data_IF_244816812913
#
_entry.id   IF_244816812913
#
_cell.length_a   1.000
_cell.length_b   1.000
_cell.length_c   1.000
_cell.angle_alpha   90.00
_cell.angle_beta   90.00
_cell.angle_gamma   90.00
#
_symmetry.space_group_name_H-M   'P 1'
#
loop_
_entity.id
_entity.type
_entity.pdbx_description
1 polymer ?
#
# COMPACT_ATOMS: atom_id res chain seq x y z
N UNK A 1 -12.59 -11.75 -3.39
CA UNK A 1 -11.70 -10.95 -3.46
C UNK A 1 -11.21 -10.90 -4.75
N UNK A 2 -11.06 -11.69 -5.65
CA UNK A 2 -10.51 -12.00 -6.46
C UNK A 2 -11.59 -11.44 -8.05
N UNK A 3 -12.15 -12.13 -8.00
CA UNK A 3 -13.36 -12.36 -8.75
C UNK A 3 -13.70 -10.66 -8.98
N UNK A 4 -13.77 -10.02 -7.43
CA UNK A 4 -14.86 -9.03 -7.35
C UNK A 4 -13.93 -7.58 -8.08
N UNK A 5 -12.24 -7.54 -7.84
CA UNK A 5 -10.96 -6.87 -8.70
C UNK A 5 -11.38 -6.83 -10.27
N UNK A 6 -11.37 -8.42 -10.62
CA UNK A 6 -11.37 -8.86 -12.30
C UNK A 6 -12.51 -8.07 -12.98
N UNK A 7 -13.76 -7.49 -12.10
CA UNK A 7 -15.01 -7.00 -12.55
C UNK A 7 -14.73 -5.48 -12.83
N UNK A 8 -13.92 -4.89 -11.65
CA UNK A 8 -13.58 -3.59 -11.52
C UNK A 8 -12.37 -3.12 -12.39
N UNK A 9 -11.46 -4.01 -12.46
CA UNK A 9 -10.02 -3.75 -13.25
C UNK A 9 -9.85 -5.29 -13.65
N UNK A 10 -10.34 -6.09 -15.00
CA UNK A 10 -9.41 -7.18 -15.41
C UNK A 10 -7.59 -7.21 -15.81
N UNK A 11 -7.13 -5.44 -15.78
CA UNK A 11 -5.80 -5.58 -16.22
C UNK A 11 -4.83 -6.07 -14.66
N UNK A 12 -5.62 -4.97 -13.41
CA UNK A 12 -5.17 -5.41 -12.19
C UNK A 12 -5.33 -6.82 -11.52
N UNK A 13 -6.48 -7.34 -12.01
CA UNK A 13 -6.78 -8.65 -11.92
C UNK A 13 -6.26 -10.04 -12.27
N UNK A 14 -5.38 -9.78 -13.69
CA UNK A 14 -4.11 -10.71 -13.91
C UNK A 14 -2.78 -10.38 -13.25
N UNK A 15 -2.41 -9.38 -12.23
CA UNK A 15 -1.51 -9.32 -11.77
C UNK A 15 -1.35 -10.34 -10.43
N UNK A 16 -0.92 -10.22 -9.38
CA UNK A 16 -0.79 -10.86 -7.79
C UNK A 16 -1.29 -10.35 -7.40
N UNK A 17 -2.68 -11.31 -6.84
CA UNK A 17 -3.55 -11.03 -5.34
C UNK A 17 -2.89 -11.82 -4.27
N UNK A 18 -3.22 -10.81 -3.13
CA UNK A 18 -2.91 -11.45 -2.04
C UNK A 18 -3.99 -11.67 -1.16
N UNK A 19 -4.56 -12.03 0.08
CA UNK A 19 -5.22 -11.78 0.95
C UNK A 19 -5.31 -12.71 2.48
N UNK A 20 -5.19 -12.27 3.34
CA UNK A 20 -4.96 -12.82 4.52
C UNK A 20 -5.82 -12.56 5.70
N UNK A 21 -7.15 -12.78 5.29
CA UNK A 21 -8.46 -12.45 6.26
C UNK A 21 -8.11 -10.57 6.90
N UNK A 22 -7.37 -10.65 7.32
CA UNK A 22 -7.01 -9.07 7.94
C UNK A 22 -6.92 -7.55 6.86
N UNK A 23 -6.62 -8.17 5.54
CA UNK A 23 -5.88 -7.45 4.18
C UNK A 23 -6.17 -8.01 3.27
N UNK A 24 -5.54 -7.32 2.03
CA UNK A 24 -5.41 -7.66 0.61
C UNK A 24 -4.39 -7.50 -0.05
N UNK A 25 -3.30 -7.70 -0.59
CA UNK A 25 -2.62 -6.96 -1.26
C UNK A 25 -2.51 -6.72 -2.56
N UNK A 26 -2.23 -6.28 -3.36
CA UNK A 26 -2.04 -6.37 -5.51
C UNK A 26 -0.49 -5.99 -5.53
N UNK A 27 0.11 -7.22 -6.07
CA UNK A 27 1.56 -7.42 -6.50
C UNK A 27 1.42 -7.06 -8.03
N UNK A 28 2.40 -6.25 -8.77
CA UNK A 28 3.19 -5.83 -10.21
C UNK A 28 3.97 -6.27 -10.79
N UNK A 29 4.46 -7.35 -10.86
CA UNK A 29 5.51 -7.68 -11.61
C UNK A 29 6.99 -6.28 -12.07
N UNK A 30 8.02 -6.44 -11.69
CA UNK A 30 9.05 -5.75 -12.18
C UNK A 30 10.36 -6.16 -12.21
N UNK A 31 11.24 -5.93 -13.58
CA UNK A 31 12.54 -6.23 -13.10
C UNK A 31 13.13 -6.20 -12.19
N UNK A 32 13.70 -7.27 -11.90
CA UNK A 32 15.29 -7.56 -10.70
C UNK A 32 16.45 -6.33 -10.74
N UNK A 33 16.53 -5.62 -9.65
CA UNK A 33 16.15 -6.98 -8.06
C UNK A 33 15.02 -6.35 -7.52
N UNK A 34 13.88 -5.69 -8.25
CA UNK A 34 13.28 -5.40 -7.09
C UNK A 34 11.55 -6.47 -7.07
N UNK A 35 11.73 -7.34 -8.25
CA UNK A 35 10.95 -8.41 -8.33
C UNK A 35 9.19 -7.93 -8.89
N UNK A 36 8.88 -7.40 -7.65
CA UNK A 36 7.67 -7.09 -7.48
C UNK A 36 7.45 -5.16 -6.56
N UNK A 37 6.24 -4.62 -6.67
CA UNK A 37 5.99 -3.68 -6.27
C UNK A 37 4.24 -3.86 -5.89
N UNK A 38 4.13 -4.12 -4.50
CA UNK A 38 2.80 -4.09 -3.58
C UNK A 38 2.18 -3.30 -3.31
N UNK A 39 0.93 -3.20 -3.39
CA UNK A 39 -0.40 -1.99 -2.83
C UNK A 39 -1.36 -2.75 -2.08
N UNK A 40 -1.74 -2.54 -0.97
CA UNK A 40 -2.09 -3.24 0.05
C UNK A 40 -3.46 -1.95 1.01
N UNK A 41 -4.23 -3.06 1.60
CA UNK A 41 -4.72 -2.48 2.93
C UNK A 41 -4.69 -3.25 4.06
N UNK A 42 -4.68 -3.32 5.06
CA UNK A 42 -4.66 -4.62 6.04
C UNK A 42 -4.71 -3.60 7.53
N UNK A 43 -5.11 -4.76 8.26
CA UNK A 43 -4.84 -4.34 10.07
C UNK A 43 -4.04 -4.94 10.16
N UNK A 44 -3.07 -4.31 11.05
CA UNK A 44 -2.23 -4.86 11.81
C UNK A 44 -1.95 -5.72 12.40
N UNK A 45 -0.87 -6.70 12.03
CA UNK A 45 -1.03 -8.39 12.96
C UNK A 45 -1.41 -8.81 14.17
N UNK A 46 -2.37 -9.51 14.71
CA UNK A 46 -2.40 -9.68 16.37
C UNK A 46 -3.95 -8.85 16.60
N UNK A 47 -4.73 -8.70 15.87
CA UNK A 47 -6.05 -8.13 16.60
C UNK A 47 -7.10 -8.96 15.57
N UNK A 48 -7.33 -9.44 15.05
CA UNK A 48 -8.95 -9.43 14.02
C UNK A 48 -8.86 -10.34 12.98
N UNK A 49 -10.27 -11.12 12.69
CA UNK A 49 -9.94 -12.16 12.03
C UNK A 49 -10.42 -11.62 10.33
N UNK A 50 -11.49 -10.64 10.26
CA UNK A 50 -11.84 -9.97 9.25
C UNK A 50 -11.87 -8.48 9.23
N UNK A 51 -11.63 -7.96 7.84
CA UNK A 51 -11.37 -6.20 7.65
C UNK A 51 -13.05 -5.85 7.45
N UNK A 52 -13.07 -4.60 7.85
CA UNK A 52 -14.08 -4.09 7.79
C UNK A 52 -14.58 -3.21 6.16
N UNK A 53 -15.31 -3.34 5.37
CA UNK A 53 -15.61 -3.06 4.16
C UNK A 53 -15.80 -1.43 3.68
N UNK A 54 -16.57 -0.69 4.91
CA UNK A 54 -16.69 0.45 5.38
C UNK A 54 -15.54 1.24 5.11
N UNK A 55 -14.83 1.05 5.80
CA UNK A 55 -13.44 1.49 6.20
C UNK A 55 -12.09 1.55 4.90
N UNK A 56 -12.73 0.31 4.83
CA UNK A 56 -11.69 0.20 3.11
C UNK A 56 -12.12 1.26 2.10
N UNK A 57 -13.75 1.34 1.68
CA UNK A 57 -13.85 2.04 0.81
C UNK A 57 -13.68 3.44 1.34
N UNK A 58 -13.30 3.88 2.77
CA UNK A 58 -13.10 5.22 2.81
C UNK A 58 -11.65 5.17 2.75
N UNK A 59 -10.62 4.36 3.13
CA UNK A 59 -9.13 4.51 2.87
C UNK A 59 -8.94 5.10 1.20
N UNK A 60 -9.94 3.99 0.56
CA UNK A 60 -9.95 3.80 -1.32
C UNK A 60 -10.26 5.81 -1.64
N UNK A 61 -11.12 6.28 -1.12
CA UNK A 61 -11.07 7.27 -1.48
C UNK A 61 -10.64 8.29 -0.94
N UNK A 62 -9.70 8.05 0.16
CA UNK A 62 -9.34 9.74 0.71
C UNK A 62 -7.68 9.18 0.12
N UNK A 63 -6.90 8.29 -0.50
CA UNK A 63 -6.15 7.72 -1.13
C UNK A 63 -5.97 8.26 -2.47
N UNK A 64 -7.04 8.02 -3.06
CA UNK A 64 -6.93 8.30 -4.27
C UNK A 64 -6.34 9.29 -5.33
N UNK A 65 -6.67 10.42 -5.02
CA UNK A 65 -5.51 11.70 -5.66
C UNK A 65 -4.37 11.60 -5.14
N UNK A 66 -3.80 10.95 -4.03
CA UNK A 66 -2.40 10.52 -4.35
C UNK A 66 -2.17 9.30 -5.65
N UNK A 67 -2.96 8.13 -5.52
CA UNK A 67 -2.20 7.42 -6.84
C UNK A 67 -2.19 8.18 -7.95
N UNK A 68 -3.87 8.91 -8.02
CA UNK A 68 -3.82 9.87 -9.51
C UNK A 68 -2.29 10.56 -9.32
N UNK A 69 -1.82 11.42 -8.32
CA UNK A 69 -0.89 12.34 -8.99
C UNK A 69 0.36 11.48 -8.94
N UNK A 70 0.76 10.35 -8.27
CA UNK A 70 1.87 9.58 -8.58
C UNK A 70 1.65 9.11 -10.03
N UNK A 71 0.59 8.26 -10.55
CA UNK A 71 0.40 8.03 -11.49
C UNK A 71 0.67 8.72 -12.91
N UNK A 72 0.09 10.00 -12.84
CA UNK A 72 0.22 11.36 -14.19
C UNK A 72 1.05 12.17 -14.46
N UNK A 73 1.87 12.28 -12.79
CA UNK A 73 3.49 13.67 -12.61
C UNK A 73 4.84 12.65 -12.60
N UNK A 74 5.30 12.12 -13.92
CA UNK A 74 6.87 11.80 -13.19
C UNK A 74 7.45 12.91 -12.16
N UNK A 75 7.66 13.62 -12.31
CA UNK A 75 8.69 14.73 -11.49
C UNK A 75 7.53 14.43 -9.81
N UNK A 76 6.67 14.56 -9.86
CA UNK A 76 6.21 13.82 -8.27
C UNK A 76 6.77 12.99 -8.11
N UNK A 77 6.81 11.58 -8.69
CA UNK A 77 6.91 10.32 -8.38
C UNK A 77 8.37 10.39 -8.55
N UNK A 78 9.48 10.89 -9.04
CA UNK A 78 10.91 11.09 -9.23
C UNK A 78 10.82 11.84 -7.54
N UNK A 79 10.16 12.71 -7.23
CA UNK A 79 10.99 13.56 -5.65
C UNK A 79 10.51 12.88 -4.89
N UNK A 80 8.99 11.69 -4.84
CA UNK A 80 8.53 10.70 -3.91
C UNK A 80 9.79 9.58 -3.39
N UNK A 81 9.86 9.20 -4.80
CA UNK A 81 11.31 8.15 -4.75
C UNK A 81 12.30 9.04 -3.85
N UNK A 82 12.91 9.48 -4.55
CA UNK A 82 14.36 10.47 -3.62
C UNK A 82 13.84 10.40 -2.45
N UNK A 83 12.70 11.04 -1.77
CA UNK A 83 12.65 10.85 -0.51
C UNK A 83 12.62 9.81 0.35
N UNK A 84 11.93 9.09 -0.28
CA UNK A 84 12.00 7.89 0.47
C UNK A 84 13.18 7.05 0.13
N UNK A 85 14.37 6.71 -0.72
CA UNK A 85 15.31 6.64 -0.95
C UNK A 85 16.31 6.81 0.17
N UNK A 86 16.40 8.46 0.32
CA UNK A 86 16.98 9.11 1.52
C UNK A 86 16.39 9.85 2.50
N UNK A 87 15.43 8.60 3.07
CA UNK A 87 15.01 8.68 4.64
C UNK A 87 14.12 9.80 4.87
N UNK A 88 13.89 10.39 4.09
CA UNK A 88 13.51 12.27 4.49
C UNK A 88 12.26 12.17 4.62
N UNK A 89 11.50 11.88 5.76
CA UNK A 89 9.98 11.54 6.38
C UNK A 89 10.01 13.05 5.99
N UNK A 90 9.74 13.87 6.81
CA UNK A 90 9.50 15.13 6.32
C UNK A 90 9.22 15.32 4.98
N UNK A 91 10.11 15.44 4.07
CA UNK A 91 9.89 15.37 2.48
C UNK A 91 8.61 14.39 2.16
N UNK A 92 8.33 13.28 2.02
CA UNK A 92 7.42 12.28 2.28
C UNK A 92 6.40 12.95 2.89
N UNK A 93 6.26 13.44 3.79
CA UNK A 93 4.82 13.40 4.88
C UNK A 93 4.49 14.90 3.88
N UNK A 94 5.33 16.43 3.21
CA UNK A 94 5.07 17.33 2.93
C UNK A 94 4.25 16.99 1.36
N UNK A 95 5.02 15.80 0.90
CA UNK A 95 4.13 15.28 -0.27
C UNK A 95 2.93 14.88 -0.41
N UNK A 96 2.82 13.45 0.36
CA UNK A 96 1.55 13.07 0.66
C UNK A 96 0.28 13.71 1.39
N UNK A 97 0.84 14.23 2.50
CA UNK A 97 -0.64 14.96 3.31
C UNK A 97 -1.56 15.57 2.71
N UNK A 98 -1.09 16.88 1.49
CA UNK A 98 -1.70 17.31 1.39
C UNK A 98 -2.89 16.79 -0.13
N UNK A 99 -2.34 15.47 -0.42
CA UNK A 99 -3.28 14.66 -1.45
C UNK A 99 -4.07 13.82 -1.14
N UNK A 100 -3.71 13.34 0.64
CA UNK A 100 -4.68 12.73 1.92
C UNK A 100 -5.51 13.13 2.61
N UNK A 101 -6.13 14.35 1.73
CA UNK A 101 -7.06 14.73 2.59
C UNK A 101 -8.25 14.59 3.54
N UNK A 102 -7.53 14.05 4.88
CA UNK A 102 -8.65 13.39 5.46
C UNK A 102 -8.33 14.04 7.12
N UNK A 103 -8.90 13.80 8.09
CA UNK A 103 -8.73 13.65 9.73
C UNK A 103 -8.04 12.64 9.97
N UNK A 104 -8.63 11.55 9.81
CA UNK A 104 -8.78 10.16 10.03
C UNK A 104 -7.23 9.68 9.71
N UNK A 105 -6.22 10.02 8.95
CA UNK A 105 -5.33 10.05 8.50
C UNK A 105 -4.21 10.65 9.88
N UNK A 106 -3.45 9.57 10.53
CA UNK A 106 -2.64 9.72 11.59
C UNK A 106 -1.40 9.75 11.09
N UNK A 107 -0.28 8.79 10.68
CA UNK A 107 1.01 8.80 10.41
C UNK A 107 0.93 8.86 8.75
N UNK A 108 2.33 9.38 8.47
CA UNK A 108 3.33 8.78 7.22
C UNK A 108 4.62 8.40 7.60
N UNK A 109 4.79 7.01 7.24
CA UNK A 109 5.80 6.73 7.10
C UNK A 109 6.58 6.02 5.95
N UNK A 110 8.05 6.18 6.11
CA UNK A 110 9.12 5.19 5.20
C UNK A 110 9.20 3.94 5.38
N UNK A 111 8.47 2.81 4.52
CA UNK A 111 8.56 1.14 5.17
C UNK A 111 8.69 0.16 3.89
N UNK A 112 9.69 0.00 4.05
CA UNK A 112 10.04 -1.38 2.78
C UNK A 112 10.13 -1.05 1.34
N UNK A 113 10.46 0.29 1.41
CA UNK A 113 11.34 1.19 0.76
C UNK A 113 10.01 1.58 -0.56
N UNK A 114 8.92 2.51 0.15
CA UNK A 114 7.92 2.32 0.23
C UNK A 114 7.40 3.24 1.05
N UNK A 115 5.68 3.63 1.39
CA UNK A 115 5.34 4.38 2.56
C UNK A 115 3.87 3.45 3.15
N UNK A 116 3.61 3.95 4.48
CA UNK A 116 3.11 3.34 5.17
C UNK A 116 1.65 4.99 5.85
N UNK A 117 0.38 4.64 5.37
CA UNK A 117 -0.31 5.43 5.79
C UNK A 117 -1.40 4.73 6.71
N UNK A 118 -1.22 5.32 8.06
CA UNK A 118 -1.99 4.94 9.43
C UNK A 118 -3.54 5.77 8.94
N UNK A 119 -3.94 5.15 9.21
CA UNK A 119 -6.07 5.46 9.05
C UNK A 119 -6.64 4.95 10.78
N UNK A 120 -6.88 6.17 11.53
CA UNK A 120 -7.66 5.57 12.84
C UNK A 120 -9.88 6.38 12.58
N UNK A 121 -10.38 5.75 11.73
CA UNK A 121 -12.01 5.56 11.77
C UNK A 121 -12.41 5.45 12.85
N UNK A 122 -13.12 7.00 13.39
CA UNK A 122 -14.14 6.69 14.35
C UNK A 122 -15.15 5.51 14.91
N UNK A 123 -15.57 5.02 13.51
CA UNK A 123 -16.60 3.86 13.64
C UNK A 123 -16.06 2.36 13.87
N UNK A 124 -14.59 2.39 13.89
CA UNK A 124 -14.16 1.23 14.03
C UNK A 124 -13.04 1.04 14.97
N UNK A 125 -13.00 0.09 15.35
CA UNK A 125 -12.38 -0.39 16.57
C UNK A 125 -10.70 -0.57 16.30
N UNK A 126 -10.30 -0.49 14.72
CA UNK A 126 -9.20 -1.03 14.40
C UNK A 126 -8.50 0.22 13.67
N UNK A 127 -7.40 -0.08 13.61
CA UNK A 127 -5.90 0.96 13.05
C UNK A 127 -5.99 0.08 11.37
N UNK A 128 -6.17 1.13 10.29
CA UNK A 128 -5.81 0.11 9.08
C UNK A 128 -4.50 0.94 8.49
N UNK A 129 -3.82 -0.03 7.57
CA UNK A 129 -2.58 0.64 6.85
C UNK A 129 -3.03 0.65 5.34
N UNK A 130 -2.72 1.23 4.68
CA UNK A 130 -2.65 1.16 3.41
C UNK A 130 -0.75 1.72 3.39
N UNK A 131 -0.57 0.42 2.24
CA UNK A 131 0.42 0.34 2.14
C UNK A 131 1.17 0.21 1.07
N UNK A 132 2.56 0.75 0.39
CA UNK A 132 2.45 0.99 -0.76
C UNK A 132 4.25 0.32 -0.41
N UNK A 133 4.78 -0.51 -1.24
CA UNK A 133 6.62 -1.28 -0.87
C UNK A 133 6.71 -1.80 -2.02
N UNK A 134 8.44 -2.23 -1.54
CA UNK A 134 8.90 -3.06 -2.52
C UNK A 134 9.11 -4.55 -2.05
N UNK A 135 8.78 -5.50 -2.57
CA UNK A 135 8.39 -6.72 -2.58
C UNK A 135 9.43 -7.96 -3.09
N UNK A 136 10.49 -7.87 -2.25
CA UNK A 136 11.86 -8.23 -2.95
C UNK A 136 11.51 -9.95 -2.80
N UNK A 137 11.60 -10.69 -3.51
CA UNK A 137 11.34 -12.48 -3.31
C UNK A 137 12.59 -12.43 -3.09
N UNK A 138 12.85 -12.91 -1.55
CA UNK A 138 14.36 -13.24 -1.11
C UNK A 138 14.54 -14.25 -1.90
N UNK A 139 15.99 -14.42 -2.58
CA UNK A 139 15.82 -15.93 -3.75
C UNK A 139 15.83 -17.16 -2.29
N UNK A 140 15.46 -18.08 -2.15
CA UNK A 140 15.32 -18.95 -1.39
C UNK A 140 17.14 -19.72 -1.02
N UNK A 141 17.48 -19.43 -0.48
CA UNK A 141 18.76 -19.75 0.38
C UNK A 141 18.92 -21.45 -0.17
N UNK A 142 18.74 -21.79 -0.70
CA UNK A 142 19.35 -23.45 -1.20
C UNK A 142 19.95 -23.73 -0.18
N UNK A 143 18.92 -24.88 0.72
CA UNK A 143 19.28 -25.84 1.94
C UNK A 143 18.20 -26.26 2.74
N UNK A 144 16.90 -26.42 2.96
CA UNK A 144 16.37 -27.09 3.68
C UNK A 144 15.48 -28.20 2.65
N UNK A 145 15.16 -29.62 2.58
CA UNK A 145 14.61 -30.69 1.92
C UNK A 145 13.49 -31.04 2.46
N UNK A 146 12.48 -31.36 1.61
CA UNK A 146 11.33 -31.93 2.11
C UNK A 146 11.08 -32.62 2.98
#
# INVERSE_FOLDING_TARGET
>A
MEKLLRLVSPLAAKQGMGSNGIGYFVSFPFPSPIDNYANGITIPPGSVLFFETPVHRSIARSILPFYLKLAKNTSFARHLALAIQKGKTAAVHQLIRPLVRTAVLETITIEDDGVALLFAYPFSKFKYRNLLFRDVIEPHLDGEPE
#
